data_IF_007467533387
#
_entry.id   IF_007467533387
#
_cell.length_a   1.000
_cell.length_b   1.000
_cell.length_c   1.000
_cell.angle_alpha   90.00
_cell.angle_beta   90.00
_cell.angle_gamma   90.00
#
_symmetry.space_group_name_H-M   'P 1'
#
loop_
_entity.id
_entity.type
_entity.pdbx_description
1 polymer ?
#
# COMPACT_ATOMS: atom_id res chain seq x y z
N UNK A 1 -41.38 10.87 0.77
CA UNK A 1 -40.29 12.30 1.65
C UNK A 1 -39.96 13.29 0.89
N UNK A 2 -40.38 14.64 0.41
CA UNK A 2 -39.54 15.39 0.23
C UNK A 2 -38.13 15.27 -0.03
N UNK A 3 -37.37 15.59 -1.02
CA UNK A 3 -36.27 15.29 -1.49
C UNK A 3 -35.21 15.80 -0.54
N UNK A 4 -35.67 17.22 0.07
CA UNK A 4 -34.99 17.77 0.54
C UNK A 4 -35.18 17.77 2.41
N UNK A 5 -35.72 16.72 2.70
CA UNK A 5 -36.18 16.63 3.75
C UNK A 5 -35.22 14.81 3.77
N UNK A 6 -35.23 14.40 2.35
CA UNK A 6 -34.24 12.90 2.39
C UNK A 6 -32.49 13.73 2.68
N UNK A 7 -32.58 14.83 1.85
CA UNK A 7 -30.83 15.53 2.13
C UNK A 7 -30.41 15.96 3.78
N UNK A 8 -31.74 16.44 4.11
CA UNK A 8 -31.48 16.85 5.62
C UNK A 8 -30.82 15.67 6.01
N UNK A 9 -32.17 14.40 6.79
CA UNK A 9 -32.34 13.39 7.29
C UNK A 9 -30.26 12.65 6.77
N UNK A 10 -29.93 13.28 5.53
CA UNK A 10 -29.32 11.90 5.39
C UNK A 10 -27.98 12.75 6.11
N UNK A 11 -27.98 14.70 5.79
CA UNK A 11 -26.74 15.68 6.62
C UNK A 11 -26.53 14.83 8.45
N UNK A 12 -27.95 15.00 8.80
CA UNK A 12 -27.92 14.75 9.89
C UNK A 12 -27.67 13.50 10.65
N UNK A 13 -28.24 12.09 9.90
CA UNK A 13 -27.47 10.87 9.87
C UNK A 13 -26.08 10.43 9.88
N UNK A 14 -25.60 11.54 8.98
CA UNK A 14 -24.30 11.45 8.66
C UNK A 14 -23.24 12.21 9.83
N UNK A 15 -23.47 13.18 10.26
CA UNK A 15 -23.06 13.37 11.51
C UNK A 15 -23.00 12.95 12.91
N UNK A 16 -24.35 12.15 12.95
CA UNK A 16 -24.34 11.33 13.97
C UNK A 16 -23.53 10.07 13.55
N UNK A 17 -23.10 9.99 13.01
CA UNK A 17 -22.33 8.26 12.30
C UNK A 17 -21.02 8.63 12.65
N UNK A 18 -20.49 9.78 12.72
CA UNK A 18 -19.45 10.36 12.41
C UNK A 18 -19.24 10.57 14.25
N UNK A 19 -19.68 11.12 14.96
CA UNK A 19 -20.11 11.54 16.03
C UNK A 19 -19.84 9.88 16.97
N UNK A 20 -20.36 8.99 16.62
CA UNK A 20 -20.34 7.57 17.04
C UNK A 20 -19.37 6.77 16.90
N UNK A 21 -18.23 7.26 15.65
CA UNK A 21 -16.83 6.78 15.34
C UNK A 21 -16.79 6.08 14.26
N UNK A 22 -17.77 6.46 13.56
CA UNK A 22 -17.82 6.03 12.20
C UNK A 22 -18.32 4.39 11.85
N UNK A 23 -18.59 4.18 10.44
CA UNK A 23 -18.80 2.53 9.88
C UNK A 23 -18.57 1.68 10.76
N UNK A 24 -17.47 1.60 11.32
CA UNK A 24 -16.65 0.35 12.12
C UNK A 24 -17.61 -0.03 13.54
N UNK A 25 -18.09 1.21 14.11
CA UNK A 25 -18.77 1.34 15.98
C UNK A 25 -20.34 1.22 15.42
N UNK A 26 -20.86 1.57 14.48
CA UNK A 26 -22.00 1.59 14.08
C UNK A 26 -22.87 1.71 12.65
N UNK A 27 -22.62 0.01 12.81
CA UNK A 27 -22.87 -0.44 11.35
C UNK A 27 -24.57 -0.30 11.22
N UNK A 28 -25.11 0.10 12.01
CA UNK A 28 -26.91 -0.46 11.67
C UNK A 28 -27.17 0.90 11.34
N UNK A 29 -26.32 2.09 11.73
CA UNK A 29 -26.97 3.34 11.20
C UNK A 29 -25.90 3.82 9.98
N UNK A 30 -24.60 3.04 9.54
CA UNK A 30 -23.96 3.13 8.53
C UNK A 30 -24.92 2.84 7.44
N UNK A 31 -25.72 1.25 7.81
CA UNK A 31 -26.44 0.65 6.77
C UNK A 31 -27.53 1.29 6.27
N UNK A 32 -28.50 2.23 7.60
CA UNK A 32 -29.15 3.25 6.95
C UNK A 32 -29.35 4.84 6.37
N UNK A 33 -27.30 5.09 6.36
CA UNK A 33 -27.09 6.02 5.79
C UNK A 33 -26.90 5.43 4.50
N UNK A 34 -26.39 4.62 3.94
CA UNK A 34 -25.92 3.85 2.44
C UNK A 34 -27.69 3.45 1.98
N UNK A 35 -28.98 3.25 2.50
CA UNK A 35 -30.11 3.16 2.31
C UNK A 35 -30.64 4.21 1.55
N UNK A 36 -29.97 5.38 2.56
CA UNK A 36 -30.65 7.31 2.48
C UNK A 36 -30.39 7.20 1.01
N UNK A 37 -28.53 6.89 0.53
CA UNK A 37 -27.80 7.40 -0.65
C UNK A 37 -28.84 6.91 -1.93
N UNK A 38 -28.89 5.50 -2.04
CA UNK A 38 -29.40 4.64 -3.27
C UNK A 38 -30.98 5.77 -3.26
N UNK A 39 -31.63 5.63 -1.60
CA UNK A 39 -33.16 6.24 -2.17
C UNK A 39 -32.76 7.49 -2.43
N UNK A 40 -31.99 8.25 -2.59
CA UNK A 40 -31.71 9.78 -2.54
C UNK A 40 -31.53 10.16 -4.38
N UNK A 41 -30.23 8.74 -4.79
CA UNK A 41 -30.11 9.15 -5.90
C UNK A 41 -31.03 8.28 -6.66
N UNK A 42 -32.01 7.52 -6.70
CA UNK A 42 -33.08 7.01 -7.40
C UNK A 42 -34.61 8.24 -7.63
N UNK A 43 -34.35 9.05 -6.48
CA UNK A 43 -35.14 9.76 -7.18
C UNK A 43 -34.83 11.30 -8.61
N UNK A 44 -34.04 10.99 -8.48
CA UNK A 44 -33.06 11.69 -9.66
C UNK A 44 -32.67 11.00 -10.95
N UNK A 45 -33.18 9.57 -10.58
CA UNK A 45 -32.39 8.32 -11.91
C UNK A 45 -30.85 8.39 -11.51
N UNK A 46 -30.65 8.74 -10.70
CA UNK A 46 -29.17 8.37 -11.24
C UNK A 46 -28.24 7.28 -10.19
N UNK A 47 -27.60 6.31 -10.91
CA UNK A 47 -26.55 5.45 -9.90
C UNK A 47 -26.35 5.91 -8.66
N UNK A 48 -25.93 4.72 -7.85
CA UNK A 48 -25.32 5.31 -6.42
C UNK A 48 -23.20 5.18 -7.03
N UNK A 49 -23.16 5.62 -7.67
CA UNK A 49 -21.81 5.65 -8.48
C UNK A 49 -20.78 6.61 -7.64
N UNK A 50 -19.88 6.45 -6.99
CA UNK A 50 -19.02 7.37 -6.66
C UNK A 50 -18.87 8.82 -6.83
N UNK A 51 -18.73 8.64 -8.02
CA UNK A 51 -18.78 10.19 -8.96
C UNK A 51 -20.33 11.25 -8.46
N UNK A 52 -21.72 10.61 -8.14
CA UNK A 52 -22.51 10.99 -8.04
C UNK A 52 -23.13 11.12 -6.46
N UNK A 53 -22.05 10.39 -5.53
CA UNK A 53 -22.55 9.86 -4.60
C UNK A 53 -21.11 11.39 -3.41
N UNK A 54 -20.24 11.79 -3.97
CA UNK A 54 -19.52 12.99 -3.87
C UNK A 54 -20.50 14.01 -3.88
N UNK A 55 -21.51 14.55 -4.50
CA UNK A 55 -22.16 15.02 -4.54
C UNK A 55 -22.83 15.71 -2.98
N UNK A 56 -23.05 14.38 -2.66
CA UNK A 56 -23.73 14.23 -1.33
C UNK A 56 -22.50 14.32 -0.03
N UNK A 57 -21.45 14.18 -0.08
CA UNK A 57 -20.40 13.94 0.49
C UNK A 57 -20.03 15.52 0.82
N UNK A 58 -20.02 16.30 -0.23
CA UNK A 58 -19.95 17.79 0.07
C UNK A 58 -20.63 18.20 1.01
N UNK A 59 -22.30 17.60 0.87
CA UNK A 59 -23.34 18.26 1.15
C UNK A 59 -22.70 18.31 3.14
N UNK A 60 -22.08 16.99 3.51
CA UNK A 60 -21.71 16.45 4.80
C UNK A 60 -20.61 17.38 5.55
N UNK A 61 -20.16 17.74 4.28
CA UNK A 61 -18.47 18.81 4.72
C UNK A 61 -19.25 20.06 5.50
N UNK A 62 -19.86 20.43 4.23
CA UNK A 62 -20.76 21.90 5.34
C UNK A 62 -21.82 22.09 6.49
N UNK A 63 -20.45 22.93 7.18
CA UNK A 63 -20.90 23.22 9.08
C UNK A 63 -21.02 24.69 9.38
N UNK A 64 -22.06 25.01 9.13
CA UNK A 64 -23.17 24.63 9.53
C UNK A 64 -24.12 24.33 8.15
N UNK A 65 -25.64 23.18 8.48
CA UNK A 65 -25.85 23.06 7.28
C UNK A 65 -27.17 24.19 6.76
N UNK A 66 -27.14 25.23 5.97
CA UNK A 66 -28.00 26.19 5.59
C UNK A 66 -28.95 25.67 4.51
N UNK A 67 -29.59 26.66 4.38
CA UNK A 67 -30.72 25.79 3.56
C UNK A 67 -30.43 26.09 1.68
N UNK A 68 -29.38 27.00 1.81
CA UNK A 68 -28.67 27.33 0.54
C UNK A 68 -27.60 26.52 -0.13
N UNK A 69 -27.49 25.75 0.99
CA UNK A 69 -26.48 23.99 0.60
C UNK A 69 -26.76 23.37 0.57
N UNK A 70 -28.16 22.91 0.41
CA UNK A 70 -29.56 21.80 0.19
C UNK A 70 -30.05 22.42 -1.25
N UNK A 71 -30.08 24.00 -1.37
CA UNK A 71 -30.55 23.85 -2.71
C UNK A 71 -29.58 23.83 -3.68
N UNK A 72 -28.16 24.21 -3.30
CA UNK A 72 -26.98 24.19 -4.56
C UNK A 72 -26.95 22.57 -4.44
N UNK A 73 -27.02 21.52 -3.41
CA UNK A 73 -27.03 20.02 -3.31
C UNK A 73 -27.93 19.43 -4.48
N UNK A 74 -29.15 20.05 -4.31
CA UNK A 74 -30.41 19.55 -4.93
C UNK A 74 -30.03 19.91 -6.42
N UNK A 75 -29.55 21.11 -7.10
CA UNK A 75 -29.25 21.56 -8.54
C UNK A 75 -27.92 20.90 -8.82
N UNK A 76 -26.93 20.61 -8.30
CA UNK A 76 -26.45 19.84 -8.79
C UNK A 76 -26.45 18.71 -8.81
N UNK A 77 -27.44 17.46 -8.29
CA UNK A 77 -27.97 16.39 -8.20
C UNK A 77 -29.08 16.43 -9.77
N UNK A 78 -29.52 17.45 -9.66
CA UNK A 78 -30.37 17.59 -10.87
C UNK A 78 -29.27 17.77 -12.42
N UNK A 79 -28.66 18.79 -12.22
CA UNK A 79 -27.48 18.97 -13.14
C UNK A 79 -26.70 17.23 -13.84
N UNK A 80 -26.05 16.77 -12.41
CA UNK A 80 -25.62 15.58 -13.03
C UNK A 80 -26.63 14.48 -13.50
N UNK A 81 -28.16 14.39 -13.04
CA UNK A 81 -28.95 13.67 -13.71
C UNK A 81 -29.07 14.00 -15.05
N UNK A 82 -29.32 15.55 -15.41
CA UNK A 82 -29.27 16.04 -16.67
C UNK A 82 -28.32 15.45 -17.76
N UNK A 83 -27.01 15.42 -17.15
CA UNK A 83 -25.79 15.09 -17.97
C UNK A 83 -25.92 13.51 -17.84
N UNK A 84 -26.16 12.60 -17.03
CA UNK A 84 -26.20 11.51 -17.37
C UNK A 84 -27.46 10.57 -18.01
N UNK A 85 -28.79 11.49 -17.89
CA UNK A 85 -29.85 10.97 -19.07
C UNK A 85 -29.51 11.46 -20.10
N UNK A 86 -28.74 12.36 -20.80
CA UNK A 86 -28.64 12.75 -22.36
C UNK A 86 -27.46 12.00 -22.61
N UNK A 87 -26.73 11.45 -21.96
CA UNK A 87 -25.36 10.44 -22.14
C UNK A 87 -26.07 9.20 -22.85
N UNK A 88 -24.97 8.79 -23.92
CA UNK A 88 -25.68 7.94 -25.15
C UNK A 88 -25.73 6.62 -24.36
N UNK A 89 -27.28 5.87 -24.52
CA UNK A 89 -27.30 4.40 -23.80
C UNK A 89 -26.39 3.72 -24.30
N UNK A 90 -25.42 3.11 -23.42
CA UNK A 90 -24.86 2.13 -23.83
C UNK A 90 -25.12 0.46 -22.95
N UNK A 91 -24.63 -0.70 -23.96
CA UNK A 91 -25.17 -1.88 -23.24
C UNK A 91 -23.97 -1.67 -22.12
N UNK A 92 -24.32 -2.60 -21.09
CA UNK A 92 -23.48 -3.25 -19.80
C UNK A 92 -22.50 -4.13 -20.64
N UNK A 93 -22.18 -4.47 -21.51
CA UNK A 93 -21.02 -4.62 -22.68
C UNK A 93 -19.97 -3.46 -23.03
N UNK A 94 -20.59 -2.50 -23.14
CA UNK A 94 -19.91 -1.02 -23.63
C UNK A 94 -19.02 -0.91 -22.51
N UNK A 95 -20.22 -0.27 -21.53
CA UNK A 95 -19.84 -0.28 -20.32
C UNK A 95 -18.44 -0.64 -19.82
N UNK A 96 -18.41 -1.74 -19.97
CA UNK A 96 -17.20 -2.88 -19.64
C UNK A 96 -15.98 -2.49 -19.77
N UNK A 97 -16.37 -2.73 -21.70
CA UNK A 97 -15.33 -2.62 -22.71
C UNK A 97 -14.77 -0.97 -22.56
N UNK A 98 -15.42 -0.08 -22.19
CA UNK A 98 -14.92 1.35 -21.90
C UNK A 98 -14.14 1.58 -20.65
N UNK A 99 -14.51 0.96 -19.95
CA UNK A 99 -14.10 0.78 -18.38
C UNK A 99 -12.68 -0.16 -17.95
N UNK A 100 -12.50 -1.08 -18.80
CA UNK A 100 -11.61 -1.42 -19.39
C UNK A 100 -10.24 -0.77 -19.63
N UNK A 101 -11.05 -0.10 -20.92
CA UNK A 101 -9.84 0.99 -21.92
C UNK A 101 -9.56 1.59 -21.18
N UNK A 102 -10.06 2.23 -20.39
CA UNK A 102 -10.04 4.11 -19.54
C UNK A 102 -10.02 3.42 -17.82
N UNK A 103 -9.66 2.28 -17.58
CA UNK A 103 -9.61 2.03 -16.26
C UNK A 103 -9.92 2.66 -15.34
N UNK A 104 -11.61 2.53 -15.72
CA UNK A 104 -12.70 3.13 -14.52
C UNK A 104 -12.66 2.53 -13.15
N UNK A 105 -12.15 3.07 -12.35
CA UNK A 105 -12.93 2.83 -10.81
C UNK A 105 -14.47 1.62 -11.26
N UNK A 106 -14.28 0.47 -10.21
CA UNK A 106 -15.32 -0.41 -10.11
C UNK A 106 -16.56 0.60 -9.01
N UNK A 107 -16.04 1.23 -8.33
CA UNK A 107 -17.23 2.13 -7.74
C UNK A 107 -18.05 3.13 -8.89
N UNK A 108 -17.51 3.17 -9.46
CA UNK A 108 -18.20 4.15 -10.86
C UNK A 108 -19.10 3.16 -11.50
N UNK A 109 -18.45 2.42 -12.05
CA UNK A 109 -18.57 0.83 -13.30
C UNK A 109 -19.82 0.15 -12.68
N UNK A 110 -19.41 -0.46 -11.47
CA UNK A 110 -20.69 -1.34 -10.89
C UNK A 110 -22.48 -0.86 -10.84
N UNK A 111 -22.20 0.12 -10.15
CA UNK A 111 -23.66 0.66 -10.19
C UNK A 111 -24.38 0.79 -11.71
N UNK A 112 -23.49 1.50 -12.28
CA UNK A 112 -23.83 2.27 -13.95
C UNK A 112 -24.86 0.74 -14.28
N UNK A 113 -23.97 -0.48 -14.16
CA UNK A 113 -24.68 -1.41 -14.96
C UNK A 113 -25.26 -2.61 -14.12
N UNK A 114 -26.22 -2.04 -12.19
CA UNK A 114 -26.64 -2.42 -11.74
C UNK A 114 -26.70 -3.47 -11.29
N UNK A 115 -25.10 -3.64 -11.08
CA UNK A 115 -24.01 -4.64 -10.04
C UNK A 115 -23.97 -3.87 -8.45
N UNK A 116 -23.95 -4.41 -7.52
CA UNK A 116 -23.54 -3.89 -6.34
C UNK A 116 -22.26 -4.14 -6.07
N UNK A 117 -21.71 -2.91 -5.11
CA UNK A 117 -20.37 -2.71 -4.76
C UNK A 117 -19.58 -3.78 -3.75
N UNK A 118 -20.26 -4.75 -4.10
CA UNK A 118 -19.58 -6.30 -2.85
C UNK A 118 -18.15 -6.28 -3.30
N UNK A 119 -17.52 -7.34 -2.26
CA UNK A 119 -15.89 -8.20 -2.77
C UNK A 119 -16.41 -8.92 -4.10
N UNK A 120 -17.09 -9.55 -4.71
CA UNK A 120 -16.96 -10.47 -5.33
C UNK A 120 -17.63 -9.94 -6.53
N UNK A 121 -18.34 -8.98 -6.73
CA UNK A 121 -18.50 -8.16 -7.98
C UNK A 121 -17.23 -6.86 -8.57
N UNK A 122 -16.73 -6.73 -7.06
CA UNK A 122 -15.38 -5.75 -7.33
C UNK A 122 -14.13 -6.27 -8.00
N UNK A 123 -13.83 -7.73 -7.10
CA UNK A 123 -13.07 -9.14 -7.78
C UNK A 123 -13.16 -9.11 -9.26
N UNK A 124 -14.38 -9.40 -9.46
CA UNK A 124 -14.84 -9.58 -10.89
C UNK A 124 -14.40 -8.53 -12.01
N UNK A 125 -14.50 -7.47 -11.09
CA UNK A 125 -14.17 -5.76 -12.26
C UNK A 125 -12.46 -6.02 -12.49
N UNK A 126 -11.37 -5.73 -11.33
CA UNK A 126 -10.70 -4.99 -10.74
C UNK A 126 -9.60 -6.65 -11.32
N UNK A 127 -9.55 -7.42 -10.74
CA UNK A 127 -8.87 -9.02 -11.11
C UNK A 127 -9.38 -9.16 -12.03
N UNK A 128 -11.05 -9.69 -12.05
CA UNK A 128 -10.86 -10.51 -13.37
C UNK A 128 -10.49 -9.77 -14.99
N UNK A 129 -11.70 -8.36 -15.43
CA UNK A 129 -11.54 -7.60 -16.12
C UNK A 129 -10.04 -6.98 -16.30
N UNK A 130 -9.48 -5.99 -15.53
CA UNK A 130 -9.01 -4.72 -15.59
C UNK A 130 -7.57 -5.21 -15.57
N UNK A 131 -7.37 -6.55 -14.85
CA UNK A 131 -5.88 -7.42 -15.06
C UNK A 131 -6.06 -8.49 -16.35
N UNK A 132 -7.01 -8.12 -17.43
CA UNK A 132 -7.08 -9.17 -18.44
C UNK A 132 -7.16 -10.66 -18.06
N UNK A 133 -7.51 -11.40 -16.80
CA UNK A 133 -7.61 -12.28 -16.87
C UNK A 133 -8.92 -13.37 -17.32
N UNK A 134 -10.20 -12.14 -17.98
CA UNK A 134 -11.38 -12.53 -18.26
C UNK A 134 -11.63 -11.81 -19.61
N UNK A 135 -12.49 -11.97 -20.35
CA UNK A 135 -13.18 -11.42 -21.78
C UNK A 135 -14.30 -10.61 -21.04
N UNK A 136 -14.72 -9.54 -21.23
CA UNK A 136 -15.69 -8.64 -20.94
C UNK A 136 -17.32 -9.39 -20.54
N UNK A 137 -17.60 -10.37 -21.65
CA UNK A 137 -18.82 -10.67 -21.77
C UNK A 137 -18.62 -12.36 -20.55
N UNK A 138 -17.38 -12.50 -20.51
CA UNK A 138 -17.77 -13.68 -19.51
C UNK A 138 -17.41 -12.94 -18.07
N UNK A 139 -16.98 -11.99 -17.27
CA UNK A 139 -17.40 -10.98 -16.56
C UNK A 139 -18.65 -10.62 -16.63
N UNK A 140 -19.56 -10.23 -17.39
CA UNK A 140 -20.86 -10.14 -17.41
C UNK A 140 -21.78 -10.77 -17.17
N UNK A 141 -21.64 -12.11 -18.20
CA UNK A 141 -22.17 -13.19 -17.77
C UNK A 141 -21.96 -13.99 -16.08
N UNK A 142 -21.03 -13.71 -16.03
CA UNK A 142 -20.02 -14.49 -14.45
C UNK A 142 -21.60 -13.25 -13.19
N UNK A 143 -21.53 -12.18 -13.52
CA UNK A 143 -22.14 -11.64 -12.55
C UNK A 143 -23.60 -11.09 -12.77
N UNK A 144 -24.05 -11.45 -14.10
CA UNK A 144 -25.50 -12.22 -14.27
C UNK A 144 -26.34 -12.95 -13.23
N UNK A 145 -25.15 -13.75 -13.33
CA UNK A 145 -25.52 -15.44 -12.72
C UNK A 145 -25.54 -15.13 -11.37
N UNK A 146 -24.40 -14.62 -10.69
CA UNK A 146 -24.42 -14.42 -9.12
C UNK A 146 -25.58 -13.15 -8.69
N UNK A 147 -26.26 -12.57 -9.53
CA UNK A 147 -27.94 -11.75 -9.93
C UNK A 147 -29.06 -12.71 -9.53
N UNK A 148 -29.11 -13.60 -10.80
CA UNK A 148 -29.88 -14.45 -10.82
C UNK A 148 -29.90 -15.31 -9.40
N UNK A 149 -28.93 -16.17 -8.96
CA UNK A 149 -28.66 -16.93 -7.87
C UNK A 149 -28.52 -16.46 -6.73
N UNK A 150 -28.85 -15.18 -6.35
CA UNK A 150 -29.07 -14.20 -5.13
C UNK A 150 -28.05 -14.53 -4.47
N UNK A 151 -26.94 -14.79 -4.80
CA UNK A 151 -25.94 -15.75 -3.81
C UNK A 151 -24.58 -14.91 -3.07
N UNK A 152 -24.96 -13.37 -3.42
CA UNK A 152 -23.83 -13.18 -2.98
C UNK A 152 -23.56 -13.06 -1.19
N UNK A 153 -24.71 -13.75 0.10
CA UNK A 153 -24.37 -14.02 0.86
C UNK A 153 -23.62 -15.05 0.39
N UNK A 154 -23.92 -15.76 0.29
CA UNK A 154 -23.81 -17.42 0.09
C UNK A 154 -22.06 -17.24 0.08
N UNK A 155 -21.67 -16.73 -0.94
CA UNK A 155 -20.20 -16.06 -1.10
C UNK A 155 -19.73 -15.43 -0.17
N UNK A 156 -19.81 -15.10 0.31
CA UNK A 156 -19.52 -14.07 1.56
C UNK A 156 -19.31 -14.67 2.89
N UNK A 157 -20.30 -15.93 2.91
CA UNK A 157 -20.56 -16.84 3.94
C UNK A 157 -19.10 -17.60 3.50
N UNK A 158 -18.86 -18.38 2.52
CA UNK A 158 -17.73 -18.90 1.97
C UNK A 158 -16.49 -18.30 2.45
N UNK A 159 -16.56 -17.40 2.44
CA UNK A 159 -15.21 -16.42 2.87
C UNK A 159 -14.97 -15.98 4.14
N UNK A 160 -15.75 -15.57 4.92
CA UNK A 160 -16.05 -15.25 6.36
C UNK A 160 -15.75 -16.52 7.20
N UNK A 161 -16.94 -17.31 6.97
CA UNK A 161 -17.26 -19.03 7.95
C UNK A 161 -16.44 -20.09 7.75
N UNK A 162 -15.68 -20.17 6.63
CA UNK A 162 -15.46 -21.30 6.29
C UNK A 162 -13.85 -21.05 5.22
N UNK A 163 -13.20 -19.85 4.69
CA UNK A 163 -12.21 -19.61 4.67
C UNK A 163 -11.13 -20.36 4.03
N UNK A 164 -11.03 -21.72 4.87
CA UNK A 164 -9.83 -22.77 4.89
C UNK A 164 -10.74 -23.99 4.68
N UNK A 165 -11.99 -24.23 5.01
CA UNK A 165 -12.45 -25.47 4.04
C UNK A 165 -13.87 -25.07 2.93
N UNK A 166 -13.69 -24.63 2.63
CA UNK A 166 -15.01 -24.24 1.67
C UNK A 166 -15.03 -25.14 0.16
N UNK A 167 -14.36 -25.78 -0.22
CA UNK A 167 -14.55 -26.91 -0.60
C UNK A 167 -15.28 -28.01 -0.05
N UNK A 168 -15.47 -27.99 0.63
CA UNK A 168 -16.38 -29.06 1.79
C UNK A 168 -17.06 -28.72 2.07
N UNK A 169 -17.81 -28.33 1.68
CA UNK A 169 -18.96 -27.39 2.23
C UNK A 169 -20.50 -27.68 1.19
N UNK A 170 -21.56 -27.60 1.19
CA UNK A 170 -22.27 -27.61 0.82
C UNK A 170 -22.68 -26.43 0.13
N UNK A 171 -22.30 -24.95 0.63
CA UNK A 171 -23.03 -24.04 -0.14
C UNK A 171 -21.69 -24.17 -1.32
N UNK A 172 -20.65 -24.00 -1.75
CA UNK A 172 -19.40 -24.49 -2.53
C UNK A 172 -19.90 -25.54 -3.68
N UNK A 173 -20.28 -26.46 -3.51
CA UNK A 173 -21.01 -27.61 -3.84
C UNK A 173 -21.76 -27.19 -5.04
N UNK A 174 -23.10 -26.17 -4.61
CA UNK A 174 -24.12 -25.45 -4.91
C UNK A 174 -23.63 -24.98 -5.93
N UNK A 175 -22.44 -23.61 -5.88
CA UNK A 175 -22.07 -22.37 -6.29
C UNK A 175 -21.38 -22.69 -7.50
N UNK A 176 -20.12 -23.92 -7.36
CA UNK A 176 -19.21 -24.08 -7.92
C UNK A 176 -19.54 -24.51 -9.30
N UNK A 177 -20.74 -25.28 -9.59
CA UNK A 177 -21.03 -25.80 -10.97
C UNK A 177 -21.33 -24.36 -11.72
N UNK A 178 -21.86 -23.54 -11.34
CA UNK A 178 -22.42 -22.36 -11.63
C UNK A 178 -21.63 -21.05 -11.92
N UNK A 179 -20.80 -20.74 -10.87
CA UNK A 179 -19.51 -19.41 -10.83
C UNK A 179 -18.00 -20.00 -11.24
N UNK A 180 -18.10 -19.13 -12.49
CA UNK A 180 -16.93 -19.86 -12.74
C UNK A 180 -15.51 -19.69 -12.28
N UNK A 181 -15.60 -18.49 -11.87
CA UNK A 181 -14.11 -18.04 -10.99
C UNK A 181 -14.52 -18.14 -9.80
N UNK A 182 -15.44 -18.50 -9.13
CA UNK A 182 -15.30 -18.80 -7.50
C UNK A 182 -14.03 -19.44 -6.74
N UNK A 183 -13.59 -20.12 -7.54
CA UNK A 183 -12.65 -20.82 -6.87
C UNK A 183 -11.38 -19.77 -7.27
N UNK A 184 -11.14 -18.87 -7.89
CA UNK A 184 -9.58 -18.16 -8.18
C UNK A 184 -10.02 -16.82 -7.14
N UNK A 185 -11.34 -16.03 -7.09
CA UNK A 185 -11.68 -15.84 -5.73
C UNK A 185 -11.35 -16.19 -4.69
N UNK A 186 -11.51 -17.32 -4.10
CA UNK A 186 -11.69 -18.06 -2.72
C UNK A 186 -10.24 -18.78 -2.31
N UNK A 187 -9.33 -18.44 -3.52
CA UNK A 187 -7.97 -18.93 -3.42
C UNK A 187 -6.88 -17.64 -3.35
N UNK A 188 -7.27 -16.69 -4.03
CA UNK A 188 -6.70 -15.34 -3.89
C UNK A 188 -6.95 -15.06 -2.38
N UNK A 189 -8.07 -14.95 -2.11
CA UNK A 189 -8.21 -14.93 -0.86
C UNK A 189 -7.99 -15.46 0.37
N UNK A 190 -7.65 -16.87 0.12
CA UNK A 190 -6.92 -17.60 0.92
C UNK A 190 -5.77 -17.33 0.91
N UNK A 191 -4.59 -16.91 0.06
CA UNK A 191 -3.72 -16.45 0.06
C UNK A 191 -3.35 -14.92 0.81
N UNK A 192 -3.63 -14.57 0.76
CA UNK A 192 -3.62 -12.82 1.60
C UNK A 192 -3.75 -12.72 2.45
N UNK A 193 -3.82 -13.92 3.49
CA UNK A 193 -3.62 -14.71 5.07
C UNK A 193 -4.36 -14.01 5.72
N UNK A 194 -4.34 -14.32 7.44
CA UNK A 194 -4.72 -13.54 8.69
C UNK A 194 -4.93 -11.98 8.69
N UNK A 195 -4.07 -11.41 7.63
CA UNK A 195 -4.24 -10.23 7.82
C UNK A 195 -4.80 -9.40 8.26
N UNK A 196 -5.49 -8.60 8.95
CA UNK A 196 -7.08 -7.71 10.24
C UNK A 196 -7.44 -6.84 8.79
N UNK A 197 -6.95 -6.58 7.60
CA UNK A 197 -7.36 -5.82 6.91
C UNK A 197 -8.35 -6.75 6.01
N UNK A 198 -9.38 -7.34 6.07
CA UNK A 198 -10.28 -8.01 5.31
C UNK A 198 -11.07 -6.73 5.32
N UNK A 199 -11.04 -6.45 3.88
CA UNK A 199 -12.05 -6.18 3.19
C UNK A 199 -11.15 -5.60 1.53
N UNK A 200 -11.32 -6.12 0.51
CA UNK A 200 -11.22 -5.27 -0.70
C UNK A 200 -11.85 -4.03 -0.62
N UNK A 201 -12.99 -4.03 -0.23
CA UNK A 201 -13.43 -2.22 0.30
C UNK A 201 -12.74 -1.28 0.45
N UNK A 202 -11.57 -1.91 1.58
CA UNK A 202 -10.63 -0.45 2.26
C UNK A 202 -9.77 -0.22 1.33
N UNK A 203 -8.89 -0.94 0.53
CA UNK A 203 -7.71 -0.92 -0.42
C UNK A 203 -8.43 0.14 -1.35
N UNK A 204 -9.74 0.04 -1.68
CA UNK A 204 -10.18 0.99 -3.16
C UNK A 204 -11.03 1.81 -2.37
N UNK A 205 -11.43 2.34 -1.09
CA UNK A 205 -11.86 3.65 -0.40
C UNK A 205 -10.55 4.78 -0.12
N UNK A 206 -9.07 4.16 0.07
CA UNK A 206 -7.88 4.73 0.33
C UNK A 206 -7.68 4.93 -1.17
N UNK A 207 -8.02 4.97 -2.00
CA UNK A 207 -7.32 5.80 -3.31
C UNK A 207 -8.33 7.11 -3.43
N UNK A 208 -8.37 7.85 -2.17
CA UNK A 208 -8.99 9.04 -2.14
C UNK A 208 -7.42 9.90 -1.41
N UNK A 209 -6.74 10.42 -2.58
CA UNK A 209 -5.83 11.66 -1.92
C UNK A 209 -5.50 12.52 -3.10
N UNK A 210 -6.40 13.19 -3.73
CA UNK A 210 -6.15 13.72 -5.51
C UNK A 210 -5.73 15.28 -5.17
N UNK A 211 -4.31 15.57 -4.49
CA UNK A 211 -3.13 16.20 -4.62
C UNK A 211 -1.95 15.85 -5.00
N UNK A 212 -1.49 14.35 -4.65
CA UNK A 212 -0.18 13.70 -4.74
C UNK A 212 -0.15 13.20 -6.05
N UNK A 213 -1.60 12.90 -6.59
CA UNK A 213 -1.62 11.95 -8.17
C UNK A 213 -1.42 12.87 -8.88
N UNK A 214 -1.17 14.15 -9.18
CA UNK A 214 -0.68 15.29 -9.96
C UNK A 214 1.21 15.43 -10.05
N UNK A 215 1.63 15.34 -8.93
CA UNK A 215 2.82 15.10 -8.71
C UNK A 215 3.81 13.72 -9.07
N UNK A 216 2.94 13.02 -8.74
CA UNK A 216 3.05 11.42 -9.17
C UNK A 216 3.15 11.30 -10.44
N UNK A 217 1.83 11.94 -11.19
CA UNK A 217 1.65 11.95 -12.38
C UNK A 217 2.88 12.58 -13.85
N UNK A 218 3.62 13.38 -13.03
CA UNK A 218 4.73 14.37 -13.46
C UNK A 218 6.10 13.34 -13.23
N UNK A 219 6.45 12.86 -12.32
CA UNK A 219 7.11 11.94 -12.10
C UNK A 219 7.10 10.42 -12.99
N UNK A 220 5.60 10.29 -12.98
CA UNK A 220 6.02 8.84 -13.94
C UNK A 220 5.53 9.25 -15.76
N UNK A 221 5.71 10.62 -16.03
CA UNK A 221 5.85 10.85 -17.35
C UNK A 221 7.65 10.98 -17.83
N UNK A 222 8.60 10.01 -16.74
CA UNK A 222 9.50 9.79 -17.26
C UNK A 222 9.73 8.50 -18.13
N UNK A 223 10.24 8.09 -18.95
CA UNK A 223 9.54 6.80 -19.82
C UNK A 223 9.96 5.86 -18.70
N UNK A 224 8.99 4.79 -18.69
CA UNK A 224 9.51 3.62 -17.68
C UNK A 224 10.67 2.70 -18.35
N UNK A 225 11.52 2.57 -17.55
CA UNK A 225 12.73 1.99 -17.88
C UNK A 225 12.37 0.60 -17.50
N UNK A 226 12.18 -0.19 -17.87
CA UNK A 226 11.72 -1.99 -17.40
C UNK A 226 12.99 -1.99 -16.40
N UNK A 227 12.80 -1.67 -16.07
CA UNK A 227 13.92 -2.99 -14.64
C UNK A 227 13.49 -3.98 -14.37
N UNK A 228 14.41 -4.90 -15.14
CA UNK A 228 14.01 -6.55 -15.28
C UNK A 228 13.47 -6.59 -13.23
N UNK A 229 12.43 -7.44 -13.28
CA UNK A 229 12.37 -8.12 -12.12
C UNK A 229 13.45 -9.66 -12.32
N UNK A 230 14.58 -9.18 -11.65
CA UNK A 230 15.21 -10.61 -11.67
C UNK A 230 14.69 -11.63 -10.97
N UNK A 231 14.61 -12.84 -11.49
CA UNK A 231 13.83 -13.87 -11.20
C UNK A 231 15.03 -14.64 -11.10
N UNK A 232 15.81 -14.88 -9.24
CA UNK A 232 16.60 -15.85 -9.34
C UNK A 232 18.09 -14.66 -9.19
N UNK A 233 18.39 -13.78 -7.86
CA UNK A 233 19.08 -13.43 -7.68
C UNK A 233 20.01 -14.09 -6.76
N UNK A 234 21.55 -14.37 -7.83
CA UNK A 234 22.60 -15.23 -6.92
C UNK A 234 22.72 -14.65 -5.67
N UNK A 235 22.51 -15.36 -4.39
CA UNK A 235 23.16 -14.86 -2.90
C UNK A 235 24.39 -14.27 -3.01
N UNK A 236 25.50 -14.69 -3.90
CA UNK A 236 26.54 -14.16 -3.63
C UNK A 236 27.48 -12.87 -4.25
N UNK A 237 25.90 -12.72 -4.90
CA UNK A 237 26.33 -11.08 -5.71
C UNK A 237 25.04 -9.75 -5.13
N UNK A 238 24.11 -10.40 -3.85
CA UNK A 238 23.13 -9.73 -3.60
C UNK A 238 23.88 -8.18 -2.15
N UNK A 239 24.11 -7.39 -2.39
CA UNK A 239 23.81 -6.24 -1.58
C UNK A 239 22.99 -5.28 -1.31
N UNK A 240 22.05 -5.64 -0.29
CA UNK A 240 20.57 -5.63 -0.05
C UNK A 240 20.88 -3.27 0.31
N UNK A 241 20.07 -2.80 -0.08
CA UNK A 241 19.95 -1.26 0.14
C UNK A 241 19.29 -1.48 1.98
N UNK A 242 19.97 -0.49 2.79
CA UNK A 242 20.13 -0.65 3.91
C UNK A 242 18.31 1.00 4.32
N UNK A 243 17.65 0.05 5.26
CA UNK A 243 16.91 0.88 5.27
C UNK A 243 16.81 2.07 7.14
N UNK A 244 16.28 3.32 7.25
CA UNK A 244 16.67 3.52 8.53
C UNK A 244 15.12 4.39 9.29
N UNK A 245 15.14 3.03 9.67
CA UNK A 245 13.45 2.89 10.64
C UNK A 245 13.48 4.18 12.01
N UNK A 246 13.41 5.29 12.00
CA UNK A 246 13.90 6.61 13.15
C UNK A 246 12.64 6.44 13.55
N UNK A 247 11.63 5.41 13.93
CA UNK A 247 10.13 6.07 14.44
C UNK A 247 9.99 5.23 15.26
N UNK A 248 9.17 5.62 16.45
CA UNK A 248 9.43 4.39 17.72
C UNK A 248 8.90 3.27 17.63
N UNK A 249 9.41 2.21 17.86
CA UNK A 249 8.92 0.87 17.95
C UNK A 249 8.49 0.22 19.23
N UNK A 250 7.07 0.33 19.13
CA UNK A 250 6.31 -1.14 20.22
C UNK A 250 6.62 -2.28 20.15
N UNK A 251 7.48 -3.25 21.02
CA UNK A 251 7.84 -4.64 20.85
C UNK A 251 6.59 -5.12 21.91
N UNK A 252 6.16 -6.05 21.38
CA UNK A 252 4.73 -6.94 21.40
C UNK A 252 5.46 -8.44 22.17
N UNK A 253 6.65 -8.83 21.43
CA UNK A 253 6.59 -10.25 20.64
C UNK A 253 7.99 -10.67 20.89
N UNK A 254 7.98 -11.36 21.24
CA UNK A 254 9.84 -12.15 21.01
C UNK A 254 9.81 -13.60 20.60
N UNK A 255 10.87 -13.77 19.84
CA UNK A 255 10.74 -15.10 19.24
C UNK A 255 12.05 -15.35 19.09
N UNK A 256 12.13 -16.76 19.10
CA UNK A 256 13.90 -17.19 19.03
C UNK A 256 13.69 -18.76 19.15
N UNK A 257 14.49 -19.38 18.60
CA UNK A 257 14.70 -20.87 18.43
C UNK A 257 16.27 -21.00 18.24
N UNK A 258 16.31 -22.59 18.27
CA UNK A 258 18.06 -22.90 18.00
C UNK A 258 18.50 -22.48 17.05
N UNK A 259 17.70 -22.52 15.70
CA UNK A 259 18.24 -22.17 14.45
C UNK A 259 18.23 -21.30 13.33
N UNK A 260 17.16 -20.12 14.13
CA UNK A 260 16.68 -18.66 14.01
C UNK A 260 17.18 -17.59 14.56
N UNK A 261 17.58 -16.27 13.76
CA UNK A 261 18.09 -14.98 14.57
C UNK A 261 16.51 -14.81 15.31
N UNK A 262 16.55 -13.55 16.51
CA UNK A 262 15.99 -13.63 17.30
C UNK A 262 14.64 -12.41 16.79
N UNK A 263 13.77 -12.69 16.46
CA UNK A 263 12.65 -12.29 15.80
C UNK A 263 11.77 -11.19 16.75
N UNK A 264 11.40 -10.07 16.81
CA UNK A 264 11.28 -9.03 17.40
C UNK A 264 9.74 -8.75 16.48
N UNK A 265 8.83 -8.62 16.95
CA UNK A 265 7.38 -8.16 16.40
C UNK A 265 6.99 -7.14 17.57
N UNK A 266 6.28 -6.14 16.44
CA UNK A 266 5.98 -4.80 17.25
C UNK A 266 5.50 -4.03 16.10
N UNK A 267 5.05 -2.86 16.42
CA UNK A 267 4.24 -2.23 16.28
C UNK A 267 5.20 -0.62 15.59
N UNK A 268 5.54 0.02 14.34
CA UNK A 268 6.36 0.95 14.36
C UNK A 268 5.01 2.30 14.21
N UNK A 269 5.23 3.33 15.08
CA UNK A 269 4.52 4.37 15.12
C UNK A 269 5.19 5.62 14.15
N UNK A 270 4.59 5.53 13.33
CA UNK A 270 4.94 6.62 11.85
C UNK A 270 3.88 7.93 12.02
N UNK A 271 4.09 8.97 13.28
CA UNK A 271 3.20 9.88 13.42
C UNK A 271 1.97 9.36 13.64
N UNK A 272 0.92 9.27 13.11
CA UNK A 272 -0.62 8.58 13.75
C UNK A 272 -0.82 7.35 13.35
N UNK A 273 0.10 6.76 12.33
CA UNK A 273 -0.46 5.50 11.54
C UNK A 273 0.84 4.56 12.49
N UNK A 274 -0.32 3.13 12.71
CA UNK A 274 0.91 2.09 13.45
C UNK A 274 0.90 1.25 12.38
N UNK A 275 2.37 0.77 12.37
CA UNK A 275 2.16 -0.38 11.26
C UNK A 275 3.08 -1.45 11.51
N UNK A 276 2.63 -2.67 11.57
CA UNK A 276 3.48 -3.74 12.46
C UNK A 276 4.40 -4.19 11.26
N UNK A 277 5.48 -4.26 12.04
CA UNK A 277 6.87 -5.22 11.40
C UNK A 277 7.43 -5.97 12.39
N UNK A 278 8.08 -6.68 11.99
CA UNK A 278 8.86 -8.06 12.15
C UNK A 278 10.75 -7.44 12.06
N UNK A 279 11.45 -7.39 12.97
CA UNK A 279 12.48 -7.58 12.92
C UNK A 279 13.65 -8.36 13.42
N UNK A 280 14.48 -8.82 12.55
CA UNK A 280 15.51 -9.78 12.96
C UNK A 280 16.65 -9.41 13.31
N UNK A 281 16.76 -9.75 14.74
CA UNK A 281 18.38 -9.32 15.83
C UNK A 281 19.41 -10.10 15.61
N UNK A 282 20.66 -9.93 16.00
CA UNK A 282 21.48 -10.49 16.37
C UNK A 282 21.24 -10.32 18.15
N UNK A 283 21.17 -11.83 18.67
CA UNK A 283 20.73 -11.68 20.53
C UNK A 283 21.88 -10.26 21.50
N UNK A 284 23.00 -10.42 20.74
CA UNK A 284 24.04 -9.60 21.64
C UNK A 284 23.33 -8.23 21.53
N UNK A 285 22.52 -7.35 20.30
CA UNK A 285 22.19 -6.69 19.95
C UNK A 285 20.69 -6.47 20.64
N UNK A 286 20.02 -6.96 20.47
CA UNK A 286 18.74 -7.25 21.46
C UNK A 286 18.67 -7.11 22.75
N UNK A 287 19.79 -7.73 23.59
CA UNK A 287 19.80 -7.68 24.83
C UNK A 287 20.36 -5.88 25.00
N UNK A 288 21.55 -6.04 24.83
CA UNK A 288 21.93 -4.69 24.49
C UNK A 288 20.67 -3.32 25.43
N UNK A 289 20.01 -3.39 24.10
CA UNK A 289 18.89 -2.76 23.92
C UNK A 289 18.12 -2.90 25.32
N UNK A 290 17.86 -4.10 25.60
CA UNK A 290 16.80 -4.70 26.40
C UNK A 290 17.43 -3.71 27.69
N UNK A 291 18.77 -4.19 27.67
CA UNK A 291 19.26 -3.56 28.82
C UNK A 291 19.42 -1.93 29.44
N UNK A 292 19.12 -1.40 28.40
CA UNK A 292 19.33 0.26 28.42
C UNK A 292 17.60 0.66 28.81
N UNK A 293 16.77 -0.33 28.49
CA UNK A 293 15.63 0.49 28.66
C UNK A 293 14.29 -0.50 29.71
N UNK A 294 15.38 -1.35 30.24
CA UNK A 294 14.16 -2.21 31.32
C UNK A 294 14.87 -2.71 32.40
N UNK A 295 16.67 -1.70 32.37
CA UNK A 295 17.53 -1.71 33.76
C UNK A 295 18.16 -2.97 33.79
N UNK A 296 19.04 -2.77 34.38
CA UNK A 296 19.77 -4.86 34.98
C UNK A 296 19.19 -5.57 35.95
N UNK A 297 18.28 -5.11 36.82
CA UNK A 297 17.64 -6.49 37.32
C UNK A 297 16.01 -7.12 37.00
N UNK A 298 15.88 -6.66 35.38
CA UNK A 298 14.91 -7.70 34.74
C UNK A 298 15.18 -8.87 33.87
N UNK A 299 14.99 -10.14 34.18
CA UNK A 299 15.22 -10.69 33.46
C UNK A 299 13.97 -11.21 32.27
N UNK A 300 13.98 -10.29 31.42
CA UNK A 300 12.98 -10.81 30.45
C UNK A 300 13.54 -11.42 28.88
N UNK A 301 14.65 -10.85 29.09
CA UNK A 301 15.30 -12.31 28.14
C UNK A 301 15.90 -13.50 28.39
N UNK A 302 15.26 -14.78 28.72
CA UNK A 302 16.38 -15.67 28.83
C UNK A 302 17.86 -16.02 28.62
N UNK A 303 18.83 -16.32 29.24
CA UNK A 303 19.81 -16.57 28.92
C UNK A 303 20.36 -17.04 27.68
N UNK A 304 21.21 -16.82 27.25
CA UNK A 304 21.39 -16.73 25.96
C UNK A 304 21.95 -18.58 26.21
N UNK A 305 21.47 -18.71 24.27
CA UNK A 305 21.25 -20.73 24.91
C UNK A 305 22.84 -21.09 24.94
N UNK A 306 23.21 -21.77 26.15
CA UNK A 306 24.28 -21.49 26.53
C UNK A 306 24.94 -23.04 26.50
N UNK A 307 24.70 -23.97 25.69
CA UNK A 307 24.70 -25.62 25.00
C UNK A 307 23.67 -25.46 23.90
N UNK A 308 23.84 -25.81 22.88
CA UNK A 308 23.18 -26.31 21.68
C UNK A 308 22.94 -27.66 21.80
N UNK A 309 23.50 -28.79 22.97
CA UNK A 309 23.33 -30.13 23.42
C UNK A 309 22.59 -31.19 24.12
N UNK A 310 21.80 -30.01 24.63
CA UNK A 310 20.51 -30.56 25.26
C UNK A 310 19.32 -30.73 24.24
N UNK A 311 19.10 -32.00 24.05
CA UNK A 311 17.85 -32.29 23.51
C UNK A 311 16.67 -32.20 24.10
N UNK A 312 15.83 -31.13 23.77
CA UNK A 312 14.31 -30.84 24.74
C UNK A 312 13.91 -29.97 24.04
N UNK A 313 12.80 -30.22 22.62
CA UNK A 313 12.10 -29.73 22.09
C UNK A 313 12.26 -28.50 21.05
N UNK A 314 11.92 -29.26 19.73
CA UNK A 314 12.30 -28.11 18.56
C UNK A 314 11.25 -26.71 18.43
N UNK A 315 10.84 -26.56 19.68
CA UNK A 315 9.84 -25.62 19.61
C UNK A 315 10.40 -24.52 20.12
N UNK A 316 10.00 -23.29 19.08
CA UNK A 316 10.50 -22.06 19.12
C UNK A 316 9.84 -21.00 20.37
N UNK A 317 10.41 -20.64 21.70
CA UNK A 317 10.76 -19.95 22.55
C UNK A 317 9.62 -18.57 21.91
N UNK A 318 8.75 -18.77 22.61
CA UNK A 318 7.90 -17.09 22.28
C UNK A 318 7.68 -16.73 23.29
N UNK A 319 7.97 -15.32 23.93
CA UNK A 319 8.04 -14.60 25.24
C UNK A 319 7.01 -13.25 24.44
N UNK A 320 5.81 -13.15 24.89
CA UNK A 320 5.19 -12.29 25.17
C UNK A 320 5.80 -10.58 26.15
N UNK A 321 6.47 -10.00 25.96
CA UNK A 321 6.65 -9.09 26.70
C UNK A 321 5.13 -8.52 27.33
N UNK A 322 4.41 -8.28 27.19
CA UNK A 322 3.16 -8.14 28.66
C UNK A 322 3.04 -9.15 29.71
N UNK A 323 3.06 -10.36 29.27
CA UNK A 323 3.12 -11.22 29.98
C UNK A 323 4.41 -11.51 30.68
N UNK A 324 5.78 -10.97 30.17
CA UNK A 324 7.08 -10.98 31.28
C UNK A 324 6.80 -9.89 32.21
N UNK A 325 6.47 -9.00 31.92
CA UNK A 325 7.29 -7.71 31.83
C UNK A 325 5.79 -6.51 32.81
N UNK A 326 4.59 -7.23 32.47
CA UNK A 326 3.51 -6.37 32.70
C UNK A 326 3.41 -4.72 31.79
N UNK A 327 4.29 -5.09 30.51
CA UNK A 327 3.93 -3.59 29.59
C UNK A 327 5.05 -4.07 28.42
N UNK A 328 3.86 -3.41 27.43
CA UNK A 328 4.88 -3.17 26.25
C UNK A 328 6.23 -2.48 26.46
N UNK A 329 7.51 -2.62 25.18
CA UNK A 329 8.25 -2.41 25.27
C UNK A 329 8.62 -1.11 24.21
N UNK A 330 8.45 0.33 24.89
CA UNK A 330 8.36 1.12 23.66
C UNK A 330 10.08 1.45 23.53
N UNK A 331 10.46 1.89 22.44
CA UNK A 331 11.83 1.64 21.58
C UNK A 331 11.98 3.47 21.43
N UNK A 332 11.56 4.53 21.69
CA UNK A 332 11.62 5.79 21.45
C UNK A 332 13.16 6.63 21.16
N UNK A 333 14.35 5.88 21.38
CA UNK A 333 15.37 6.56 22.03
C UNK A 333 16.56 6.24 21.00
N UNK A 334 16.18 5.06 19.92
CA UNK A 334 16.87 4.29 19.27
C UNK A 334 16.55 4.31 17.81
N UNK A 335 17.46 4.42 16.60
CA UNK A 335 16.79 4.21 15.94
C UNK A 335 17.72 2.51 14.66
N UNK A 336 16.90 2.03 13.69
CA UNK A 336 17.36 0.85 12.84
C UNK A 336 17.51 0.76 12.19
N UNK A 337 19.02 1.06 11.74
CA UNK A 337 19.14 0.80 9.80
C UNK A 337 18.97 -1.28 10.17
N UNK A 338 17.89 -1.22 9.15
CA UNK A 338 17.67 -2.58 8.58
C UNK A 338 17.95 -2.61 7.14
N UNK A 339 17.72 -4.67 6.51
CA UNK A 339 17.71 -4.62 5.41
C UNK A 339 16.31 -5.63 4.80
N UNK A 340 16.03 -5.56 4.00
CA UNK A 340 15.36 -7.01 3.81
C UNK A 340 16.46 -8.15 3.43
N UNK A 341 16.23 -9.20 3.73
CA UNK A 341 17.02 -10.08 3.33
C UNK A 341 16.20 -11.50 2.19
N UNK A 342 17.19 -12.16 1.98
CA UNK A 342 16.77 -13.27 0.44
C UNK A 342 15.90 -13.90 0.94
N UNK A 343 15.30 -14.58 0.67
CA UNK A 343 14.30 -15.97 0.82
C UNK A 343 14.40 -17.10 -0.45
N UNK A 344 14.31 -17.97 -0.16
CA UNK A 344 14.02 -19.40 -0.75
C UNK A 344 12.57 -19.36 -1.46
N UNK A 345 12.07 -18.81 -2.71
CA UNK A 345 10.53 -19.68 -2.89
C UNK A 345 10.66 -21.12 -2.89
N UNK A 346 9.41 -21.21 -3.25
CA UNK A 346 8.88 -22.28 -3.01
C UNK A 346 9.11 -23.43 -4.43
N UNK A 347 9.78 -22.48 -5.82
CA UNK A 347 10.36 -23.43 -6.59
C UNK A 347 11.50 -23.09 -6.79
N UNK A 348 12.56 -23.12 -5.66
CA UNK A 348 13.69 -22.92 -5.44
C UNK A 348 15.04 -21.35 -5.87
N UNK A 349 14.02 -20.64 -6.09
CA UNK A 349 14.51 -19.09 -6.78
C UNK A 349 15.01 -18.21 -5.08
N UNK A 350 16.16 -17.25 -5.31
CA UNK A 350 16.70 -17.22 -4.09
C UNK A 350 15.22 -15.16 -4.63
N UNK A 351 14.24 -14.96 -4.08
CA UNK A 351 13.96 -13.79 -4.19
C UNK A 351 14.26 -12.50 -2.87
N UNK A 352 13.70 -11.68 -2.95
CA UNK A 352 13.97 -10.77 -1.60
C UNK A 352 12.60 -10.93 -0.95
N UNK A 353 12.20 -10.55 0.28
CA UNK A 353 11.55 -10.76 1.15
C UNK A 353 10.67 -9.76 0.98
N UNK A 354 9.25 -10.15 0.96
CA UNK A 354 7.85 -9.30 0.43
C UNK A 354 7.32 -8.46 1.48
N UNK A 355 7.46 -9.70 2.25
CA UNK A 355 6.84 -9.28 3.85
C UNK A 355 7.19 -8.52 5.01
N UNK A 356 6.46 -7.60 5.72
CA UNK A 356 7.36 -6.52 6.03
C UNK A 356 8.45 -7.42 7.80
N UNK A 357 9.28 -8.03 7.13
CA UNK A 357 10.39 -8.75 7.66
C UNK A 357 11.75 -7.99 7.40
N UNK A 358 12.21 -7.80 8.22
CA UNK A 358 13.78 -6.85 8.16
C UNK A 358 14.88 -7.77 9.01
N UNK A 359 15.79 -7.66 8.38
CA UNK A 359 17.50 -8.15 9.10
C UNK A 359 17.87 -6.38 9.88
N UNK A 360 18.03 -6.30 11.03
CA UNK A 360 18.69 -5.42 11.66
C UNK A 360 20.29 -5.37 11.91
N UNK A 361 20.49 -4.93 11.00
CA UNK A 361 22.40 -4.44 10.57
C UNK A 361 23.03 -3.34 11.48
N UNK A 362 22.18 -2.32 12.47
CA UNK A 362 22.54 -1.53 13.24
C UNK A 362 21.34 -0.73 14.39
N UNK A 363 21.93 -0.93 15.49
CA UNK A 363 21.08 -0.28 16.27
C UNK A 363 21.90 1.63 16.76
N UNK A 364 21.15 2.34 16.54
CA UNK A 364 21.43 3.42 16.56
C UNK A 364 20.87 4.41 17.14
N UNK A 365 21.36 5.16 18.50
CA UNK A 365 20.99 6.04 19.75
C UNK A 365 20.54 7.31 18.47
N UNK A 366 19.02 7.87 18.55
CA UNK A 366 18.42 8.90 18.15
C UNK A 366 19.31 10.25 17.74
N UNK A 367 19.69 10.35 19.48
CA UNK A 367 20.56 11.72 19.76
C UNK A 367 21.94 11.90 18.87
N UNK A 368 22.42 10.71 17.67
CA UNK A 368 23.77 10.40 17.32
C UNK A 368 23.64 11.10 15.44
N UNK A 369 22.31 11.19 15.13
CA UNK A 369 21.68 11.87 14.32
C UNK A 369 20.91 12.95 13.99
N UNK A 370 21.66 14.02 15.32
CA UNK A 370 21.59 15.44 14.69
C UNK A 370 22.96 15.99 13.35
N UNK A 371 22.66 15.37 12.63
CA UNK A 371 22.85 15.76 11.15
C UNK A 371 21.90 16.00 10.29
N UNK A 372 21.76 16.96 10.33
CA UNK A 372 20.49 17.85 9.31
C UNK A 372 20.49 17.07 7.76
N UNK A 373 19.46 16.22 7.76
CA UNK A 373 19.24 15.76 6.52
C UNK A 373 19.80 16.52 5.45
N UNK A 374 19.52 17.76 5.39
CA UNK A 374 20.10 18.66 4.66
C UNK A 374 21.42 18.43 4.42
N UNK A 375 22.67 18.41 5.18
CA UNK A 375 23.76 18.06 5.26
C UNK A 375 24.20 17.04 4.63
N UNK A 376 23.58 15.86 5.06
CA UNK A 376 23.60 14.54 4.37
C UNK A 376 23.41 14.58 2.71
N UNK A 377 22.60 14.75 2.11
CA UNK A 377 21.92 15.01 1.28
C UNK A 377 23.23 16.32 0.07
N UNK A 378 23.34 17.07 1.04
CA UNK A 378 24.34 18.03 0.23
C UNK A 378 25.85 17.36 0.37
N UNK A 379 25.93 16.64 1.10
CA UNK A 379 27.02 15.40 1.00
C UNK A 379 27.61 14.55 -0.71
N UNK A 380 26.15 14.20 -0.23
CA UNK A 380 26.01 13.07 -1.57
C UNK A 380 25.99 13.97 -2.77
N UNK A 381 25.23 15.04 -2.99
CA UNK A 381 25.24 16.08 -3.92
C UNK A 381 26.85 16.13 -4.25
N UNK A 382 27.64 16.48 -3.39
CA UNK A 382 28.92 17.34 -3.26
C UNK A 382 29.74 16.28 -4.11
N UNK A 383 29.51 14.93 -3.93
CA UNK A 383 30.04 13.65 -4.47
C UNK A 383 29.95 12.97 -5.44
N UNK A 384 28.35 13.57 -6.06
CA UNK A 384 28.03 13.34 -7.61
C UNK A 384 28.32 14.44 -8.46
N UNK A 385 28.47 15.51 -7.64
CA UNK A 385 29.16 16.61 -8.44
C UNK A 385 31.13 16.83 -9.00
N UNK A 386 31.84 15.52 -7.66
CA UNK A 386 32.62 15.97 -7.90
C UNK A 386 32.98 14.53 -8.90
N UNK A 387 31.91 13.32 -9.02
CA UNK A 387 32.59 12.10 -9.81
C UNK A 387 32.16 12.73 -11.33
N UNK A 388 30.63 13.36 -11.69
CA UNK A 388 30.67 14.23 -12.76
C UNK A 388 32.31 15.07 -13.10
N UNK A 389 32.51 16.20 -12.27
CA UNK A 389 33.72 16.84 -12.70
C UNK A 389 34.86 16.02 -13.24
N UNK A 390 34.98 14.74 -12.51
CA UNK A 390 36.59 13.42 -12.74
C UNK A 390 36.18 13.16 -13.97
N UNK A 391 34.85 12.37 -14.27
CA UNK A 391 34.30 12.16 -15.57
C UNK A 391 35.13 13.34 -16.22
N UNK A 392 34.44 14.88 -16.19
CA UNK A 392 34.83 15.42 -18.03
C UNK A 392 36.16 15.61 -17.46
N UNK A 393 37.18 15.99 -16.67
CA UNK A 393 38.45 15.35 -16.69
C UNK A 393 38.91 14.35 -17.71
N UNK A 394 38.61 13.76 -17.37
CA UNK A 394 39.10 12.20 -18.06
C UNK A 394 38.51 12.01 -19.76
N UNK A 395 36.97 13.11 -19.93
CA UNK A 395 36.82 12.83 -21.04
C UNK A 395 37.82 13.61 -21.58
N UNK A 396 38.52 14.86 -21.23
CA UNK A 396 39.29 15.58 -22.02
C UNK A 396 40.94 14.99 -22.13
N UNK A 397 41.37 14.35 -21.04
CA UNK A 397 42.34 13.63 -21.25
C UNK A 397 42.38 13.09 -22.44
N UNK A 398 40.85 11.59 -22.80
CA UNK A 398 40.69 11.06 -23.46
C UNK A 398 40.86 11.52 -24.81
N UNK A 399 40.27 12.27 -24.91
CA UNK A 399 40.03 13.65 -26.57
C UNK A 399 41.37 14.29 -26.67
N UNK A 400 41.88 14.80 -25.82
CA UNK A 400 43.20 15.24 -25.76
C UNK A 400 44.41 14.08 -26.24
N UNK A 401 43.81 12.88 -26.06
CA UNK A 401 44.97 11.18 -26.25
C UNK A 401 44.39 11.12 -28.26
N UNK A 402 43.37 11.99 -28.45
CA UNK A 402 42.88 11.89 -29.85
C UNK A 402 41.65 10.40 -30.30
N UNK A 403 41.04 10.57 -29.17
CA UNK A 403 39.74 10.00 -29.45
C UNK A 403 38.48 10.47 -30.21
N UNK A 404 37.85 9.98 -30.57
CA UNK A 404 36.86 10.42 -30.78
C UNK A 404 35.77 11.16 -29.48
N UNK A 405 35.07 12.24 -29.96
CA UNK A 405 34.06 12.87 -29.05
C UNK A 405 33.17 11.92 -28.48
N UNK A 406 32.77 10.95 -29.44
CA UNK A 406 31.73 10.08 -29.15
C UNK A 406 32.35 8.52 -27.96
N UNK A 407 34.05 8.50 -28.12
CA UNK A 407 34.40 7.20 -27.70
C UNK A 407 35.08 7.59 -26.46
N UNK A 408 35.78 9.32 -26.41
CA UNK A 408 36.04 10.07 -24.97
C UNK A 408 34.85 9.48 -24.10
N UNK A 409 33.97 10.17 -24.71
CA UNK A 409 32.39 10.06 -23.70
C UNK A 409 32.24 8.58 -23.03
N UNK A 410 32.40 7.90 -23.75
CA UNK A 410 32.02 6.29 -23.71
C UNK A 410 32.81 6.49 -22.24
N UNK A 411 34.29 6.21 -22.07
CA UNK A 411 35.27 5.92 -21.72
C UNK A 411 35.19 6.11 -20.00
N UNK A 412 34.61 7.75 -20.45
CA UNK A 412 34.69 8.77 -19.28
C UNK A 412 33.07 8.34 -18.47
N UNK A 413 32.17 7.21 -18.97
CA UNK A 413 31.13 7.27 -18.10
C UNK A 413 30.33 9.19 -18.45
N UNK A 414 30.39 9.73 -19.41
CA UNK A 414 29.35 10.72 -19.91
C UNK A 414 28.86 10.34 -21.05
N UNK A 415 28.16 9.17 -21.76
CA UNK A 415 27.46 8.85 -22.18
C UNK A 415 26.22 9.48 -22.64
N UNK A 416 25.70 9.91 -21.77
CA UNK A 416 24.43 10.70 -21.64
C UNK A 416 24.56 11.80 -21.77
N UNK A 417 23.98 12.57 -23.23
CA UNK A 417 23.69 14.02 -23.15
C UNK A 417 24.20 15.24 -22.33
N UNK A 418 22.79 15.20 -21.13
CA UNK A 418 22.19 15.83 -20.21
C UNK A 418 23.76 15.62 -19.07
N UNK A 419 24.20 14.64 -18.97
CA UNK A 419 25.32 14.16 -18.14
C UNK A 419 26.68 14.83 -18.29
N UNK A 420 26.53 14.49 -19.62
CA UNK A 420 28.31 16.13 -20.27
C UNK A 420 28.38 17.04 -20.22
N UNK A 421 26.95 17.80 -20.70
CA UNK A 421 26.57 19.30 -20.54
C UNK A 421 26.96 19.32 -19.02
N UNK A 422 26.31 19.00 -18.11
CA UNK A 422 26.27 19.27 -16.78
C UNK A 422 27.56 19.00 -15.90
N UNK A 423 28.32 17.94 -16.59
CA UNK A 423 29.69 17.79 -16.21
C UNK A 423 30.83 18.84 -16.69
N UNK A 424 30.70 19.42 -18.03
CA UNK A 424 31.13 20.61 -18.52
C UNK A 424 30.43 21.89 -18.12
N UNK A 425 29.30 22.17 -17.72
CA UNK A 425 29.32 23.72 -16.59
C UNK A 425 29.55 23.39 -15.24
N UNK A 426 29.85 21.98 -14.49
CA UNK A 426 30.47 22.14 -13.40
C UNK A 426 32.09 22.23 -13.26
N UNK A 427 32.67 21.86 -14.39
CA UNK A 427 34.21 21.73 -14.59
C UNK A 427 34.40 23.36 -14.87
N UNK A 428 33.42 24.22 -15.71
CA UNK A 428 33.71 25.94 -15.75
C UNK A 428 33.33 26.47 -14.76
N UNK A 429 32.16 26.13 -14.08
CA UNK A 429 32.06 26.52 -12.83
C UNK A 429 33.57 26.66 -11.55
N UNK A 430 34.06 25.39 -11.93
CA UNK A 430 35.20 24.96 -11.09
C UNK A 430 36.56 25.91 -11.31
N UNK A 431 36.60 26.29 -12.98
CA UNK A 431 37.74 26.73 -13.18
C UNK A 431 37.30 28.62 -13.25
N UNK A 432 36.11 28.79 -12.55
CA UNK A 432 35.57 30.01 -12.08
C UNK A 432 36.13 30.66 -10.91
N UNK A 433 36.30 29.63 -10.29
CA UNK A 433 36.89 29.86 -8.69
C UNK A 433 35.05 30.12 -8.24
N UNK A 434 33.99 29.09 -8.85
CA UNK A 434 32.66 29.15 -7.68
C UNK A 434 32.40 27.79 -7.60
N UNK A 435 32.67 27.36 -6.51
CA UNK A 435 31.97 25.85 -5.89
C UNK A 435 30.78 26.29 -6.01
N UNK A 436 29.69 25.21 -6.55
CA UNK A 436 28.85 25.05 -6.30
C UNK A 436 27.99 25.00 -4.98
N UNK A 437 27.90 25.93 -4.20
CA UNK A 437 27.44 26.31 -3.06
C UNK A 437 26.25 26.36 -3.17
N UNK A 438 25.01 25.89 -2.88
CA UNK A 438 23.43 25.97 -2.99
C UNK A 438 23.57 26.62 -1.32
N UNK A 439 23.84 27.41 -1.64
CA UNK A 439 23.29 28.37 -0.08
C UNK A 439 21.90 28.06 0.37
#
# INVERSE_FOLDING_TARGET
MQVTEKLKTYYHYYQDLKEKGGPEENTELFESVVELEEDIMSVFGLPPSHTHLQILWQLTEAVPLSEEAIEETEQQLREAATEHLMAPVKTDLEVLLEAKTEKLSAFNVLPEIGQPTHDYPIFLFEEMLLKSRATPEQVLQEMEKVKELDCYGEVATLLYNHRKSFRKTKIYKKLKPQLQFLDTYLLQLQALGDSSEHSIFVSSLFQREDKDAQLLAQLAALPEIDLPQEDNIDPSTYCPESILLADTLEIEKIVYGEDTAVTVNGLLHTGTVRKRISLGFEFEDLYALFTHYLGHDQQVLPPAPQNPSSAASDTPVVVMLEDATGCTLLVDQHTFKVYKPLVLGEDGTHQIMQEEFYLVEEVLPKGAMDKDPAEVSQKKLHTLFGQLTSGYQKYLTSYEAGLSEREARQVSGLDHPVLFELAQHLHTLQQLGNQPGLK
#
